data_IF_352331404952
#
_entry.id   IF_352331404952
#
_cell.length_a   1.000
_cell.length_b   1.000
_cell.length_c   1.000
_cell.angle_alpha   90.00
_cell.angle_beta   90.00
_cell.angle_gamma   90.00
#
_symmetry.space_group_name_H-M   'P 1'
#
loop_
_entity.id
_entity.type
_entity.pdbx_description
1 polymer ?
#
# COMPACT_ATOMS: atom_id res chain seq x y z
N UNK A 1 8.30 -6.69 -12.37
CA UNK A 1 6.88 -7.31 -11.87
C UNK A 1 6.60 -7.58 -12.87
N UNK A 2 5.98 -9.06 -13.29
CA UNK A 2 5.23 -9.92 -13.67
C UNK A 2 3.84 -10.19 -13.52
N UNK A 3 3.37 -9.67 -14.38
CA UNK A 3 1.41 -9.80 -13.92
C UNK A 3 1.25 -10.87 -14.59
N UNK A 4 1.03 -12.14 -14.21
CA UNK A 4 0.02 -12.91 -14.36
C UNK A 4 -1.34 -13.27 -14.52
N UNK A 5 -1.59 -12.97 -15.69
CA UNK A 5 -3.55 -12.89 -15.44
C UNK A 5 -4.14 -14.89 -15.45
N UNK A 6 -4.73 -14.34 -14.29
CA UNK A 6 -5.32 -15.60 -13.60
C UNK A 6 -5.66 -16.06 -12.34
N UNK A 7 -6.32 -15.53 -11.51
CA UNK A 7 -7.09 -16.00 -10.54
C UNK A 7 -5.95 -15.76 -9.16
N UNK A 8 -5.49 -16.03 -8.96
CA UNK A 8 -3.92 -16.09 -7.83
C UNK A 8 -3.05 -15.44 -8.15
N UNK A 9 -2.71 -13.95 -8.10
CA UNK A 9 -1.61 -13.52 -8.42
C UNK A 9 -0.47 -13.17 -7.58
N UNK A 10 0.87 -13.52 -8.01
CA UNK A 10 1.92 -13.88 -7.54
C UNK A 10 2.34 -12.88 -7.77
N UNK A 11 3.20 -11.48 -6.47
CA UNK A 11 4.05 -10.52 -6.40
C UNK A 11 5.68 -11.45 -6.39
N UNK A 12 6.14 -12.24 -7.43
CA UNK A 12 7.30 -12.77 -7.47
C UNK A 12 8.73 -11.62 -7.59
N UNK A 13 9.07 -11.29 -6.18
CA UNK A 13 9.94 -10.01 -6.25
C UNK A 13 11.20 -10.90 -6.25
N UNK A 14 11.94 -11.22 -7.66
CA UNK A 14 13.30 -11.99 -7.79
C UNK A 14 13.91 -10.91 -7.39
N UNK A 15 14.64 -10.54 -6.16
CA UNK A 15 15.77 -10.26 -5.74
C UNK A 15 16.36 -10.61 -3.94
N UNK A 16 17.49 -10.61 -4.60
CA UNK A 16 18.45 -11.25 -3.39
C UNK A 16 18.50 -10.57 -2.36
N UNK A 17 18.13 -10.85 -0.99
CA UNK A 17 18.15 -10.31 -0.18
C UNK A 17 18.97 -11.17 0.80
N UNK A 18 19.63 -10.08 2.23
CA UNK A 18 20.48 -11.17 3.14
C UNK A 18 19.71 -11.42 4.04
N UNK A 19 20.19 -12.79 4.44
CA UNK A 19 19.85 -13.58 5.04
C UNK A 19 19.94 -13.65 6.35
N UNK A 20 18.89 -13.43 7.24
CA UNK A 20 19.03 -13.15 8.75
C UNK A 20 18.29 -14.09 9.46
N UNK A 21 17.79 -15.12 8.99
CA UNK A 21 16.16 -16.07 9.70
C UNK A 21 15.10 -16.09 8.95
N UNK A 22 14.19 -17.10 8.50
CA UNK A 22 13.40 -16.88 7.96
C UNK A 22 11.90 -16.03 8.15
N UNK A 23 11.80 -15.82 9.53
CA UNK A 23 10.90 -15.03 9.98
C UNK A 23 11.19 -13.44 9.51
N UNK A 24 12.45 -13.27 9.65
CA UNK A 24 12.68 -11.98 9.11
C UNK A 24 13.06 -11.84 7.79
N UNK A 25 12.50 -12.57 7.00
CA UNK A 25 12.72 -12.05 5.58
C UNK A 25 11.52 -11.00 5.17
N UNK A 26 11.78 -10.36 3.94
CA UNK A 26 10.76 -9.05 3.17
C UNK A 26 9.22 -10.35 3.41
N UNK A 27 9.41 -11.37 3.24
CA UNK A 27 8.12 -12.26 2.63
C UNK A 27 6.99 -12.21 3.57
N UNK A 28 8.18 -12.79 4.92
CA UNK A 28 7.45 -13.01 6.28
C UNK A 28 6.62 -12.27 6.78
N UNK A 29 7.99 -11.16 6.51
CA UNK A 29 7.39 -9.65 7.41
C UNK A 29 5.97 -8.96 7.13
N UNK A 30 6.21 -8.75 4.81
CA UNK A 30 4.64 -8.53 4.78
C UNK A 30 3.63 -9.29 4.94
N UNK A 31 3.91 -10.58 4.47
CA UNK A 31 2.72 -11.31 5.14
C UNK A 31 1.96 -10.96 6.58
N UNK A 32 2.46 -11.33 7.11
CA UNK A 32 2.37 -11.13 8.97
C UNK A 32 1.82 -10.18 9.17
N UNK A 33 2.46 -8.61 8.31
CA UNK A 33 1.69 -7.37 8.76
C UNK A 33 0.42 -7.64 7.68
N UNK A 34 -0.19 -7.53 6.30
CA UNK A 34 -1.11 -7.99 5.81
C UNK A 34 -2.17 -8.91 6.25
N UNK A 35 -1.92 -10.02 6.74
CA UNK A 35 -2.50 -11.26 7.60
C UNK A 35 -3.16 -10.51 8.85
N UNK A 36 -2.48 -9.39 9.40
CA UNK A 36 -3.21 -8.59 10.75
C UNK A 36 -3.97 -7.63 10.39
N UNK A 37 -3.43 -7.19 9.24
CA UNK A 37 -4.60 -5.77 8.59
C UNK A 37 -5.95 -6.28 7.82
N UNK A 38 -6.08 -8.07 7.28
CA UNK A 38 -7.10 -8.46 7.31
C UNK A 38 -7.86 -8.41 7.77
N UNK A 39 -7.10 -9.43 8.99
CA UNK A 39 -8.24 -9.56 10.19
C UNK A 39 -8.84 -8.84 10.77
N UNK A 40 -8.32 -7.65 10.79
CA UNK A 40 -8.85 -6.10 11.30
C UNK A 40 -10.04 -5.57 10.39
N UNK A 41 -10.19 -6.57 9.29
CA UNK A 41 -11.17 -5.79 8.32
C UNK A 41 -10.59 -4.48 7.52
N UNK A 42 -9.40 -4.16 7.53
CA UNK A 42 -9.06 -3.44 7.06
C UNK A 42 -8.79 -3.30 5.27
N UNK A 43 -8.72 -2.68 4.33
CA UNK A 43 -8.78 -3.56 2.80
C UNK A 43 -7.39 -3.53 2.13
N UNK A 44 -6.58 -4.38 2.28
CA UNK A 44 -6.00 -5.22 2.15
C UNK A 44 -6.36 -6.15 1.12
N UNK A 45 -5.06 -6.67 -0.12
CA UNK A 45 -5.79 -7.88 -0.62
C UNK A 45 -5.13 -8.96 0.48
N UNK A 46 -6.15 -9.86 0.47
CA UNK A 46 -6.28 -10.99 1.42
C UNK A 46 -4.61 -11.89 1.31
N UNK A 47 -3.82 -12.23 2.50
CA UNK A 47 -2.82 -12.87 1.91
C UNK A 47 -2.95 -14.10 1.81
N UNK A 48 -2.58 -14.70 0.69
CA UNK A 48 -2.71 -16.49 0.56
C UNK A 48 -1.42 -17.12 1.32
N UNK A 49 -0.06 -16.79 0.81
CA UNK A 49 0.88 -17.51 1.15
C UNK A 49 2.16 -16.57 1.14
N UNK A 50 3.17 -17.02 1.80
CA UNK A 50 4.86 -16.20 1.57
C UNK A 50 5.56 -17.94 1.50
N UNK A 51 6.72 -17.70 0.48
CA UNK A 51 7.75 -18.20 0.70
C UNK A 51 9.12 -17.97 0.89
N UNK A 52 10.35 -18.05 1.10
CA UNK A 52 11.97 -17.41 1.49
C UNK A 52 12.34 -19.02 1.04
N UNK A 53 12.98 -18.58 0.27
CA UNK A 53 14.42 -20.10 -0.47
C UNK A 53 15.43 -19.61 -0.23
N UNK A 54 16.76 -20.08 1.08
CA UNK A 54 17.77 -19.58 1.01
C UNK A 54 18.43 -20.06 -0.31
N UNK A 55 19.65 -19.19 -0.77
CA UNK A 55 20.08 -19.20 -2.16
C UNK A 55 21.16 -19.60 -1.82
N UNK A 56 22.13 -18.94 -0.70
CA UNK A 56 23.05 -18.91 -0.22
C UNK A 56 23.49 -19.22 1.29
N UNK A 57 24.56 -18.63 1.90
CA UNK A 57 24.65 -18.80 3.05
C UNK A 57 23.86 -17.18 3.62
N UNK A 58 24.51 -16.35 3.19
CA UNK A 58 24.32 -14.98 2.90
C UNK A 58 22.61 -13.95 2.46
N UNK A 59 22.33 -14.81 1.38
CA UNK A 59 21.59 -14.92 0.64
C UNK A 59 19.95 -15.22 0.66
N UNK A 60 18.81 -15.26 0.28
CA UNK A 60 17.82 -15.47 0.09
C UNK A 60 17.00 -14.66 -1.06
N UNK A 61 15.65 -15.62 -1.72
CA UNK A 61 14.86 -15.27 -3.13
C UNK A 61 13.70 -15.64 -2.03
N UNK A 62 12.49 -14.49 -2.31
CA UNK A 62 11.10 -14.90 -2.07
C UNK A 62 10.18 -14.26 -2.53
N UNK A 63 8.81 -15.08 -2.51
CA UNK A 63 7.44 -15.00 -2.91
C UNK A 63 6.51 -14.44 -2.54
N UNK A 64 5.51 -13.12 -2.40
CA UNK A 64 4.51 -13.33 -1.82
C UNK A 64 3.49 -13.12 -2.42
N UNK A 65 2.08 -14.09 -2.10
CA UNK A 65 1.15 -14.30 -2.57
C UNK A 65 -0.02 -14.10 -2.40
N UNK A 66 -0.87 -12.63 -2.79
CA UNK A 66 -2.13 -12.08 -2.46
C UNK A 66 -3.34 -12.51 -3.21
N UNK A 67 -4.85 -12.17 -3.25
CA UNK A 67 -5.76 -12.52 -3.75
C UNK A 67 -5.71 -11.53 -4.94
N UNK A 68 -5.72 -11.96 -6.10
CA UNK A 68 -6.38 -10.68 -6.86
C UNK A 68 -7.48 -9.76 -7.06
N UNK A 69 -7.31 -8.67 -7.10
CA UNK A 69 -8.53 -7.55 -6.86
C UNK A 69 -9.01 -7.38 -8.25
N UNK A 70 -9.89 -7.65 -8.85
CA UNK A 70 -10.39 -7.76 -10.17
C UNK A 70 -10.74 -6.24 -10.37
N UNK A 71 -10.83 -5.84 -11.59
CA UNK A 71 -11.20 -4.40 -12.57
C UNK A 71 -10.17 -3.41 -11.18
N UNK A 72 -9.26 -4.32 -10.36
CA UNK A 72 -8.45 -2.87 -9.98
C UNK A 72 -7.89 -1.50 -10.61
N UNK A 73 -8.04 -0.46 -10.59
CA UNK A 73 -7.19 0.48 -10.96
C UNK A 73 -6.50 1.37 -9.83
N UNK A 74 -5.11 1.54 -10.23
CA UNK A 74 -4.35 2.51 -9.57
C UNK A 74 -5.11 3.67 -9.45
N UNK A 75 -4.61 4.52 -8.37
CA UNK A 75 -4.71 5.74 -8.19
C UNK A 75 -3.72 6.36 -9.07
N UNK A 76 -2.44 6.17 -9.17
CA UNK A 76 -1.16 6.47 -10.38
C UNK A 76 -1.96 6.50 -11.77
N UNK A 77 -2.33 5.35 -12.24
CA UNK A 77 -3.66 4.95 -13.41
C UNK A 77 -4.28 6.12 -13.47
N UNK A 78 -5.24 6.85 -12.86
CA UNK A 78 -6.14 7.65 -13.57
C UNK A 78 -5.63 8.57 -13.56
N UNK A 79 -4.33 9.11 -12.27
CA UNK A 79 -4.10 10.46 -13.04
C UNK A 79 -3.56 10.53 -13.94
N UNK A 80 -2.85 9.62 -14.22
CA UNK A 80 -1.99 9.49 -15.71
C UNK A 80 -2.84 9.54 -16.87
N UNK A 81 -4.19 9.27 -16.98
CA UNK A 81 -5.00 9.19 -17.75
C UNK A 81 -6.26 10.40 -17.75
N UNK A 82 -5.85 11.15 -16.56
CA UNK A 82 -6.58 12.54 -16.54
C UNK A 82 -7.93 12.75 -16.10
N UNK A 83 -8.53 10.93 -15.29
CA UNK A 83 -9.73 10.86 -15.07
C UNK A 83 -9.40 10.55 -13.57
N UNK A 84 -8.94 11.63 -12.66
CA UNK A 84 -8.52 11.90 -10.90
C UNK A 84 -9.97 12.42 -10.86
N UNK A 85 -10.39 13.09 -11.26
CA UNK A 85 -11.54 14.37 -11.02
C UNK A 85 -12.61 13.33 -10.07
N UNK A 86 -12.64 12.66 -10.69
CA UNK A 86 -13.91 11.35 -10.52
C UNK A 86 -13.22 10.26 -9.40
N UNK A 87 -12.07 10.64 -9.50
CA UNK A 87 -11.29 9.52 -7.95
C UNK A 87 -11.94 10.02 -7.32
N UNK A 88 -12.72 8.87 -5.80
CA UNK A 88 -13.36 8.89 -4.24
C UNK A 88 -12.32 9.56 -3.34
N UNK A 89 -12.40 10.28 -3.87
CA UNK A 89 -10.82 11.16 -2.30
C UNK A 89 -10.91 10.89 -1.05
N UNK A 90 -12.59 11.53 -0.89
CA UNK A 90 -12.97 11.12 0.38
C UNK A 90 -13.22 9.90 0.84
N UNK A 91 -13.44 8.81 0.14
CA UNK A 91 -13.24 7.34 0.48
C UNK A 91 -11.90 7.23 0.95
N UNK A 92 -11.28 7.84 -0.59
CA UNK A 92 -9.63 7.27 0.05
C UNK A 92 -8.96 8.15 1.28
N UNK A 93 -9.77 9.40 1.40
CA UNK A 93 -8.85 9.92 3.18
C UNK A 93 -9.37 9.36 3.95
N UNK A 94 -11.07 8.57 4.02
CA UNK A 94 -11.17 7.27 4.77
C UNK A 94 -10.44 6.44 5.13
N UNK A 95 -10.73 5.65 4.24
CA UNK A 95 -9.69 4.72 4.12
C UNK A 95 -8.22 4.92 4.49
N UNK A 96 -7.13 6.13 4.34
CA UNK A 96 -6.01 6.28 4.88
C UNK A 96 -5.70 6.57 6.22
N UNK A 97 -7.14 6.99 6.90
CA UNK A 97 -7.31 7.11 8.22
C UNK A 97 -7.56 6.02 9.01
N UNK A 98 -7.95 5.10 8.53
CA UNK A 98 -9.06 3.65 9.55
C UNK A 98 -7.57 3.31 9.25
N UNK A 99 -6.30 3.15 8.53
CA UNK A 99 -5.25 2.45 8.42
C UNK A 99 -4.08 3.02 9.56
N UNK A 100 -4.19 4.47 9.69
CA UNK A 100 -3.61 5.13 10.53
C UNK A 100 -4.03 4.80 11.81
N UNK A 101 -5.17 4.90 12.00
CA UNK A 101 -5.83 4.94 13.89
C UNK A 101 -5.74 3.48 13.75
N UNK A 102 -5.27 2.37 13.14
CA UNK A 102 -4.91 0.94 13.54
C UNK A 102 -3.46 0.94 13.86
N UNK A 103 -2.60 1.98 13.20
CA UNK A 103 -1.29 1.74 13.87
C UNK A 103 -0.70 1.65 12.41
N UNK A 104 -1.24 0.93 11.81
CA UNK A 104 -0.43 0.83 9.78
C UNK A 104 0.25 1.67 9.71
N UNK A 105 1.67 1.87 9.61
CA UNK A 105 2.54 2.52 9.25
C UNK A 105 2.99 2.28 7.78
N UNK A 106 2.55 3.03 6.51
CA UNK A 106 2.54 2.18 5.04
C UNK A 106 4.29 3.16 4.68
N UNK A 107 5.21 2.39 4.92
CA UNK A 107 6.48 3.78 4.65
C UNK A 107 6.57 3.87 3.16
N UNK A 108 5.98 3.64 2.20
CA UNK A 108 5.62 3.55 0.95
C UNK A 108 4.40 3.93 0.48
N UNK A 109 3.69 4.82 1.03
CA UNK A 109 2.39 5.75 0.89
C UNK A 109 2.56 6.28 -0.38
N UNK A 110 1.78 6.22 -1.65
CA UNK A 110 1.82 6.67 -2.98
C UNK A 110 0.76 6.17 -3.91
N UNK A 111 0.38 7.28 -4.66
CA UNK A 111 -0.41 6.82 -5.44
C UNK A 111 -0.67 5.36 -6.38
N UNK A 112 0.49 4.36 -6.47
CA UNK A 112 0.70 3.53 -6.97
C UNK A 112 0.14 2.47 -6.06
N UNK A 113 -0.01 2.73 -5.23
CA UNK A 113 -0.30 1.72 -3.98
C UNK A 113 -1.56 2.05 -3.22
N UNK A 114 -2.15 2.68 -4.24
CA UNK A 114 -3.79 2.91 -3.40
C UNK A 114 -4.66 2.23 -4.62
N UNK A 115 -4.93 1.33 -4.18
CA UNK A 115 -6.22 0.60 -5.68
C UNK A 115 -7.82 0.95 -5.75
N UNK A 116 -8.26 1.10 -6.13
CA UNK A 116 -10.01 1.16 -6.57
C UNK A 116 -10.47 0.39 -7.13
N UNK A 117 -11.46 -0.06 -6.40
CA UNK A 117 -12.57 -1.40 -6.85
C UNK A 117 -13.61 -1.67 -6.17
N UNK A 118 -14.20 -1.25 -7.53
CA UNK A 118 -15.88 -0.98 -6.98
C UNK A 118 -16.41 -0.23 -6.19
N UNK A 119 -15.68 0.80 -5.88
CA UNK A 119 -16.08 2.17 -5.08
C UNK A 119 -15.39 1.62 -3.71
N UNK A 120 -14.25 1.03 -3.29
CA UNK A 120 -13.74 0.32 -2.43
C UNK A 120 -11.95 0.99 -2.59
N UNK A 121 -11.37 1.64 -1.47
CA UNK A 121 -9.83 1.71 -1.53
C UNK A 121 -9.02 0.56 -0.74
N UNK A 122 -8.20 -0.13 -1.82
CA UNK A 122 -7.66 -0.67 -0.90
C UNK A 122 -5.82 -0.55 -0.77
N UNK A 123 -5.23 -0.12 0.26
CA UNK A 123 -4.13 0.20 0.01
C UNK A 123 -3.16 -1.59 0.07
N UNK A 124 -1.62 -1.68 -1.12
CA UNK A 124 -1.48 -2.97 -1.39
C UNK A 124 0.41 -2.33 -1.04
N UNK A 125 1.28 -3.31 -0.81
CA UNK A 125 2.60 -2.77 -1.16
C UNK A 125 3.50 -2.69 0.34
N UNK A 126 3.12 -3.59 1.82
CA UNK A 126 3.17 -3.06 2.77
C UNK A 126 4.62 -4.26 3.08
N UNK A 127 5.51 -4.08 1.93
CA UNK A 127 7.10 -4.07 2.04
C UNK A 127 7.70 -3.61 3.44
N UNK A 128 8.03 -2.57 3.46
CA UNK A 128 8.73 -1.82 4.42
C UNK A 128 7.53 -1.08 5.17
N UNK A 129 6.36 -1.95 5.25
CA UNK A 129 5.21 -1.64 6.38
C UNK A 129 5.63 -2.05 8.36
N UNK A 130 5.03 -1.42 9.24
CA UNK A 130 5.31 -1.49 10.18
C UNK A 130 3.57 -0.92 11.23
N UNK A 131 3.56 -2.11 11.93
CA UNK A 131 2.91 -2.28 13.03
C UNK A 131 3.11 -0.98 14.22
N UNK A 132 3.20 0.01 14.56
CA UNK A 132 3.41 0.77 15.31
C UNK A 132 2.21 0.94 16.77
N UNK A 133 2.75 0.70 17.79
CA UNK A 133 1.66 1.14 18.90
C UNK A 133 1.42 2.41 19.25
N UNK A 134 0.26 2.10 20.33
CA UNK A 134 -0.69 3.14 20.37
C UNK A 134 0.15 4.81 21.11
N UNK A 135 1.61 4.30 21.62
CA UNK A 135 2.45 5.16 22.33
C UNK A 135 3.23 6.17 21.27
N UNK A 136 3.31 5.47 19.78
CA UNK A 136 4.07 6.49 18.74
C UNK A 136 3.56 7.71 18.45
N UNK A 137 4.60 8.26 17.88
CA UNK A 137 4.36 9.66 17.97
C UNK A 137 3.43 9.52 16.31
N UNK A 138 3.03 10.59 16.77
CA UNK A 138 1.88 11.07 15.40
C UNK A 138 2.47 11.16 14.07
N UNK A 139 3.61 12.06 14.73
CA UNK A 139 4.70 12.45 12.99
C UNK A 139 4.78 11.85 12.01
N UNK A 140 4.48 10.17 12.29
CA UNK A 140 5.08 9.24 11.15
C UNK A 140 3.66 9.45 10.03
N UNK A 141 2.02 9.71 10.52
CA UNK A 141 0.63 10.18 9.29
C UNK A 141 1.43 10.81 8.64
N UNK A 142 1.87 12.23 9.29
CA UNK A 142 2.24 13.38 8.56
C UNK A 142 3.15 12.91 7.53
N UNK A 143 4.16 12.16 7.83
CA UNK A 143 5.31 11.55 6.89
C UNK A 143 4.50 11.33 5.80
N UNK A 144 3.90 10.06 5.77
CA UNK A 144 3.06 9.39 5.13
C UNK A 144 2.07 9.95 4.30
N UNK A 145 1.49 11.36 4.43
CA UNK A 145 0.78 12.37 4.10
C UNK A 145 1.10 12.99 2.99
N UNK A 146 2.25 13.16 3.49
CA UNK A 146 3.16 14.05 2.49
C UNK A 146 4.19 13.62 1.23
N UNK A 147 4.20 11.90 1.64
CA UNK A 147 4.85 10.94 0.66
C UNK A 147 3.74 10.73 -0.70
N UNK A 148 2.60 10.63 0.23
CA UNK A 148 1.22 10.95 -0.89
C UNK A 148 1.06 11.96 -1.59
N UNK A 149 1.71 12.96 -1.07
CA UNK A 149 0.98 14.38 -1.75
C UNK A 149 2.62 14.61 -2.64
N UNK A 150 3.31 14.17 -2.67
CA UNK A 150 4.69 14.31 -3.34
C UNK A 150 4.28 13.68 -4.76
N UNK A 151 3.94 12.10 -4.27
CA UNK A 151 3.74 11.20 -5.75
C UNK A 151 2.76 11.73 -6.39
N UNK A 152 1.33 12.28 -5.73
CA UNK A 152 0.59 13.13 -6.69
C UNK A 152 0.89 14.64 -7.58
N UNK A 153 1.30 15.42 -7.03
CA UNK A 153 2.36 16.52 -7.38
C UNK A 153 3.31 15.71 -8.59
N UNK A 154 4.07 14.53 -8.63
CA UNK A 154 4.83 14.32 -9.44
C UNK A 154 3.75 13.69 -10.92
N UNK A 155 3.24 13.04 -10.57
CA UNK A 155 2.04 12.37 -11.23
C UNK A 155 1.00 13.71 -12.25
N UNK A 156 0.87 14.42 -11.55
CA UNK A 156 -0.15 15.44 -12.39
C UNK A 156 0.59 16.62 -12.94
N UNK A 157 1.77 16.82 -12.56
CA UNK A 157 2.97 18.18 -13.71
C UNK A 157 2.28 19.35 -12.89
N UNK A 158 1.16 18.94 -12.06
CA UNK A 158 1.23 20.80 -11.87
C UNK A 158 0.55 20.33 -10.17
N UNK A 159 1.18 21.36 -9.15
CA UNK A 159 0.59 21.53 -8.08
C UNK A 159 -1.12 22.12 -7.61
N UNK A 160 -1.40 22.53 -8.76
CA UNK A 160 -2.49 23.50 -8.26
C UNK A 160 -3.75 22.67 -8.96
N UNK A 161 -3.48 22.39 -9.69
CA UNK A 161 -4.73 20.88 -10.66
C UNK A 161 -4.89 19.69 -9.66
N UNK A 162 -4.15 19.25 -8.88
CA UNK A 162 -4.36 18.50 -7.28
C UNK A 162 -4.82 18.73 -5.97
N UNK A 163 -4.42 19.85 -6.02
CA UNK A 163 -5.07 20.47 -4.56
C UNK A 163 -6.59 20.31 -4.10
N UNK A 164 -7.11 21.10 -5.11
CA UNK A 164 -8.60 20.27 -5.07
C UNK A 164 -9.27 19.08 -4.15
N UNK A 165 -8.82 17.98 -5.41
CA UNK A 165 -8.56 16.92 -4.89
C UNK A 165 -7.74 16.34 -3.97
N UNK A 166 -6.49 16.94 -3.17
CA UNK A 166 -5.80 16.79 -1.86
C UNK A 166 -6.80 17.13 -0.89
N UNK A 167 -7.59 18.62 -1.02
CA UNK A 167 -8.82 18.93 -0.17
C UNK A 167 -9.61 18.21 0.23
N UNK A 168 -10.31 17.31 -0.72
CA UNK A 168 -11.41 16.35 -0.71
C UNK A 168 -10.74 14.96 0.37
N UNK A 169 -9.66 14.30 -0.47
CA UNK A 169 -8.61 13.32 0.62
C UNK A 169 -8.98 13.96 1.90
N UNK A 170 -8.44 14.98 2.36
CA UNK A 170 -7.69 15.69 3.60
C UNK A 170 -9.78 16.13 4.57
N UNK A 171 -10.45 16.04 4.03
CA UNK A 171 -11.95 16.05 4.63
C UNK A 171 -12.29 15.05 5.16
N UNK A 172 -11.72 13.49 4.03
CA UNK A 172 -12.36 12.40 4.13
C UNK A 172 -11.32 12.00 5.48
N UNK A 173 -9.79 12.49 5.72
CA UNK A 173 -8.99 11.70 6.47
C UNK A 173 -9.73 12.09 7.71
N UNK A 174 -10.19 13.62 7.66
CA UNK A 174 -10.66 14.15 9.09
C UNK A 174 -9.14 15.02 9.37
N UNK A 175 -9.43 16.35 10.26
CA UNK A 175 -8.34 17.25 10.80
C UNK A 175 -6.92 16.71 11.30
N UNK A 176 -5.95 16.63 11.70
CA UNK A 176 -5.19 15.90 12.10
C UNK A 176 -5.01 16.83 13.35
#
# INVERSE_FOLDING_TARGET
KHYLRGGLISHLVSARYFFTGYERTRMANEFSILQKLYLAGLPVPRPVAASAQRKSLLTYSGALITEYLPNSRSLASLIRLGDWENAPWEAIGKTIRRFHEYGAMHRDLNASNILLVEGCTYLIDFDKGKLVGRRSKASWKQTNLRRLRRSLNKLSGSTAAIDSAWNRMLTGYGRI
#
